data_IF_607645255469
#
_entry.id   IF_607645255469
#
_cell.length_a   1.000
_cell.length_b   1.000
_cell.length_c   1.000
_cell.angle_alpha   90.00
_cell.angle_beta   90.00
_cell.angle_gamma   90.00
#
_symmetry.space_group_name_H-M   'P 1'
#
loop_
_entity.id
_entity.type
_entity.pdbx_description
1 polymer ?
#
# COMPACT_ATOMS: atom_id res chain seq x y z
N UNK A 1 -36.35 -62.84 18.20
CA UNK A 1 -37.43 -62.11 18.36
C UNK A 1 -36.37 -60.65 18.38
N UNK A 2 -36.15 -60.26 17.52
CA UNK A 2 -34.93 -59.18 17.66
C UNK A 2 -35.87 -57.56 17.11
N UNK A 3 -35.54 -56.36 17.96
CA UNK A 3 -36.00 -55.49 17.96
C UNK A 3 -35.33 -54.60 18.88
N UNK A 4 -34.86 -53.20 18.49
CA UNK A 4 -35.28 -52.56 17.20
C UNK A 4 -34.21 -51.34 17.02
N UNK A 5 -33.52 -50.97 16.97
CA UNK A 5 -32.78 -49.42 16.56
C UNK A 5 -33.44 -48.51 16.24
N UNK A 6 -33.31 -47.49 17.23
CA UNK A 6 -34.05 -46.37 17.32
C UNK A 6 -32.90 -45.04 17.67
N UNK A 7 -32.17 -44.11 16.58
CA UNK A 7 -31.30 -43.19 16.47
C UNK A 7 -32.27 -41.99 17.15
N UNK A 8 -31.68 -41.54 17.99
CA UNK A 8 -32.08 -40.31 18.93
C UNK A 8 -31.34 -39.08 18.16
N UNK A 9 -31.60 -38.69 17.05
CA UNK A 9 -31.30 -38.33 16.04
C UNK A 9 -31.93 -36.90 14.96
N UNK A 10 -33.31 -36.60 15.69
CA UNK A 10 -34.19 -36.10 14.93
C UNK A 10 -34.85 -34.87 15.96
N UNK A 11 -34.34 -33.44 16.25
CA UNK A 11 -35.49 -32.10 16.71
C UNK A 11 -34.34 -31.17 17.12
N UNK A 12 -33.70 -31.00 16.61
CA UNK A 12 -33.04 -29.58 17.11
C UNK A 12 -32.89 -28.80 15.78
N UNK A 13 -33.63 -28.08 15.04
CA UNK A 13 -33.77 -27.63 14.00
C UNK A 13 -32.90 -26.11 14.40
N UNK A 14 -31.92 -25.43 13.10
CA UNK A 14 -31.12 -24.48 13.60
C UNK A 14 -31.91 -23.55 13.94
N UNK A 15 -31.76 -22.77 15.07
CA UNK A 15 -32.15 -20.97 15.61
C UNK A 15 -31.54 -20.37 14.33
N UNK A 16 -32.83 -19.96 13.67
CA UNK A 16 -32.45 -19.27 12.18
C UNK A 16 -31.82 -17.73 12.89
N UNK A 17 -31.33 -17.26 13.29
CA UNK A 17 -30.26 -16.31 13.69
C UNK A 17 -30.60 -15.41 12.52
N UNK A 18 -31.56 -15.24 12.53
CA UNK A 18 -31.97 -13.63 11.37
C UNK A 18 -30.55 -12.53 11.99
N UNK A 19 -29.30 -12.57 11.07
CA UNK A 19 -28.62 -11.68 10.80
C UNK A 19 -29.44 -10.31 10.74
N UNK A 20 -30.28 -9.40 11.14
CA UNK A 20 -30.26 -8.25 10.60
C UNK A 20 -29.49 -7.09 10.03
N UNK A 21 -29.24 -7.55 9.04
CA UNK A 21 -28.13 -6.28 8.27
C UNK A 21 -28.48 -5.31 8.23
N UNK A 22 -28.98 -4.71 9.11
CA UNK A 22 -29.67 -3.02 9.02
C UNK A 22 -28.32 -2.04 8.64
N UNK A 23 -27.81 -1.76 7.38
CA UNK A 23 -27.37 -0.44 7.31
C UNK A 23 -26.97 0.50 8.34
N UNK A 24 -27.76 0.85 8.28
CA UNK A 24 -27.90 2.13 10.07
C UNK A 24 -27.08 1.53 11.17
N UNK A 25 -27.09 0.78 11.56
CA UNK A 25 -25.54 -0.26 12.60
C UNK A 25 -24.29 -0.26 11.95
N UNK A 26 -24.19 -0.46 10.40
CA UNK A 26 -23.00 0.06 9.91
C UNK A 26 -22.27 1.46 9.97
N UNK A 27 -22.81 2.51 9.44
CA UNK A 27 -23.14 4.12 9.59
C UNK A 27 -22.78 5.17 10.93
N UNK A 28 -23.52 4.23 11.96
CA UNK A 28 -22.98 4.77 13.26
C UNK A 28 -21.38 4.12 13.36
N UNK A 29 -20.75 5.78 13.56
CA UNK A 29 -19.05 6.38 13.94
C UNK A 29 -19.55 5.35 15.72
N UNK A 30 -18.97 4.50 15.92
CA UNK A 30 -18.86 3.98 17.28
C UNK A 30 -17.71 5.23 18.03
N UNK A 31 -18.07 5.39 19.34
CA UNK A 31 -17.02 6.10 19.58
C UNK A 31 -15.38 5.62 20.04
N UNK A 32 -15.21 4.46 19.52
CA UNK A 32 -13.92 3.99 19.30
C UNK A 32 -13.03 3.99 18.32
N UNK A 33 -14.45 4.02 17.01
CA UNK A 33 -14.21 4.55 15.69
C UNK A 33 -13.61 5.91 15.38
N UNK A 34 -13.95 6.83 16.18
CA UNK A 34 -13.62 8.40 16.22
C UNK A 34 -12.31 8.71 17.41
N UNK A 35 -12.39 7.88 18.14
CA UNK A 35 -11.17 7.82 18.99
C UNK A 35 -9.64 8.00 18.14
N UNK A 36 -10.25 6.58 17.29
CA UNK A 36 -9.17 5.85 16.58
C UNK A 36 -9.01 7.00 15.70
N UNK A 37 -9.59 7.45 14.52
CA UNK A 37 -9.66 8.80 13.75
C UNK A 37 -8.84 9.74 14.43
N UNK A 38 -8.82 10.22 15.62
CA UNK A 38 -8.44 11.60 16.32
C UNK A 38 -6.66 11.21 16.73
N UNK A 39 -6.31 9.80 16.76
CA UNK A 39 -5.27 9.21 16.91
C UNK A 39 -4.20 9.58 15.55
N UNK A 40 -5.14 9.14 14.74
CA UNK A 40 -4.58 8.85 13.11
C UNK A 40 -4.36 9.99 12.61
N UNK A 41 -4.58 11.22 13.24
CA UNK A 41 -4.14 12.68 12.71
C UNK A 41 -2.85 12.96 13.26
N UNK A 42 -2.44 12.10 14.86
CA UNK A 42 -1.21 12.50 15.98
C UNK A 42 -0.39 11.83 14.93
N UNK A 43 -0.75 10.98 14.27
CA UNK A 43 0.26 9.74 13.91
C UNK A 43 0.94 10.45 12.51
N UNK A 44 -0.14 10.89 11.74
CA UNK A 44 0.02 11.44 10.49
C UNK A 44 1.15 12.87 10.70
N UNK A 45 0.82 13.55 11.97
CA UNK A 45 1.55 14.67 12.24
C UNK A 45 3.00 13.79 12.68
N UNK A 46 3.06 12.89 13.42
CA UNK A 46 4.29 12.37 13.78
C UNK A 46 4.87 11.90 12.44
N UNK A 47 4.21 11.34 11.35
CA UNK A 47 5.02 10.76 10.11
C UNK A 47 5.37 11.57 9.51
N UNK A 48 4.83 12.26 8.84
CA UNK A 48 5.11 13.89 8.56
C UNK A 48 6.16 14.36 9.12
N UNK A 49 5.98 14.95 10.01
CA UNK A 49 7.49 15.25 10.94
C UNK A 49 8.40 14.73 10.52
N UNK A 50 8.37 13.12 10.87
CA UNK A 50 9.44 12.34 10.52
C UNK A 50 10.45 12.79 9.33
N UNK A 51 8.90 12.61 8.40
CA UNK A 51 9.04 13.11 6.79
C UNK A 51 10.13 14.23 6.69
N UNK A 52 10.04 15.12 6.76
CA UNK A 52 10.33 16.80 7.34
C UNK A 52 11.96 16.55 7.73
N UNK A 53 11.80 16.10 8.33
CA UNK A 53 13.16 16.21 9.38
C UNK A 53 14.27 15.07 8.86
N UNK A 54 13.54 13.90 8.02
CA UNK A 54 14.55 13.52 7.46
C UNK A 54 15.23 13.96 5.84
N UNK A 55 13.96 14.88 5.49
CA UNK A 55 14.98 15.00 4.17
C UNK A 55 15.42 16.62 4.18
N UNK A 56 15.27 17.38 5.55
CA UNK A 56 15.76 18.35 5.62
C UNK A 56 17.48 17.99 6.06
N UNK A 57 17.23 16.85 6.77
CA UNK A 57 18.86 16.23 7.10
C UNK A 57 19.48 16.15 5.94
N UNK A 58 19.04 15.34 4.70
CA UNK A 58 19.78 14.92 3.60
C UNK A 58 19.83 15.86 2.82
N UNK A 59 19.31 17.05 2.85
CA UNK A 59 19.16 18.11 2.42
C UNK A 59 20.59 19.07 3.01
N UNK A 60 20.32 19.03 3.88
CA UNK A 60 21.75 19.77 4.71
C UNK A 60 23.10 18.77 4.38
N UNK A 61 22.76 17.94 4.49
CA UNK A 61 24.21 16.80 4.36
C UNK A 61 24.63 17.05 2.67
N UNK A 62 23.59 17.07 1.67
CA UNK A 62 24.25 17.16 0.56
C UNK A 62 24.14 18.50 -0.22
N UNK A 63 23.94 19.56 0.51
CA UNK A 63 24.40 20.66 0.28
C UNK A 63 25.82 20.93 1.16
N UNK A 64 26.63 20.61 2.05
CA UNK A 64 27.61 20.74 3.24
C UNK A 64 28.23 19.78 1.92
N UNK A 65 28.22 18.69 1.07
CA UNK A 65 29.01 17.84 0.12
C UNK A 65 29.16 18.75 -1.02
N UNK A 66 28.41 19.92 -1.67
CA UNK A 66 28.42 20.18 -2.76
C UNK A 66 27.77 19.29 -3.97
N UNK A 67 26.75 18.39 -3.74
CA UNK A 67 26.50 17.77 -4.44
C UNK A 67 25.03 17.78 -4.90
N UNK A 68 24.04 18.66 -4.69
CA UNK A 68 22.84 19.04 -5.58
C UNK A 68 23.21 19.64 -7.12
N UNK A 69 22.47 18.85 -7.72
CA UNK A 69 22.59 19.01 -9.16
C UNK A 69 22.41 20.49 -9.72
N UNK A 70 23.32 20.93 -10.67
CA UNK A 70 22.99 22.23 -10.92
C UNK A 70 22.04 21.84 -11.76
N UNK A 71 21.15 20.79 -12.60
CA UNK A 71 20.60 20.98 -13.97
C UNK A 71 19.64 19.60 -13.61
N UNK A 72 18.38 19.68 -13.71
CA UNK A 72 17.55 18.03 -14.47
C UNK A 72 17.47 18.31 -15.78
N UNK A 73 17.80 17.00 -15.86
CA UNK A 73 17.62 16.53 -17.24
C UNK A 73 15.90 16.48 -17.54
N UNK A 74 15.40 16.45 -18.10
CA UNK A 74 14.06 15.92 -18.43
C UNK A 74 14.00 14.63 -18.85
N UNK A 75 15.23 13.61 -18.92
CA UNK A 75 15.24 12.46 -19.26
C UNK A 75 15.03 11.79 -17.81
N UNK A 76 15.94 12.28 -16.71
CA UNK A 76 16.26 11.68 -15.51
C UNK A 76 15.03 12.00 -14.30
N UNK A 77 14.21 13.65 -15.19
CA UNK A 77 12.42 13.75 -14.30
C UNK A 77 11.76 12.50 -14.81
N UNK A 78 11.41 12.34 -16.43
CA UNK A 78 11.12 11.06 -16.68
C UNK A 78 11.19 10.04 -15.77
N UNK A 79 12.48 9.13 -15.96
CA UNK A 79 12.57 8.12 -15.46
C UNK A 79 12.48 8.41 -13.80
N UNK A 80 12.69 9.48 -12.85
CA UNK A 80 12.36 9.29 -11.65
C UNK A 80 11.02 9.24 -11.68
N UNK A 81 9.43 9.85 -12.30
CA UNK A 81 8.25 9.91 -12.25
C UNK A 81 7.89 8.33 -12.73
N UNK A 82 8.44 7.59 -13.31
CA UNK A 82 7.91 6.20 -13.74
C UNK A 82 8.80 5.44 -12.40
N UNK A 83 10.15 5.27 -12.24
CA UNK A 83 10.29 4.43 -10.92
C UNK A 83 9.49 5.33 -10.18
N UNK A 84 9.06 6.21 -9.17
CA UNK A 84 8.71 6.34 -8.37
C UNK A 84 7.16 5.50 -8.36
N UNK A 85 6.77 6.09 -9.63
CA UNK A 85 4.85 5.28 -9.78
C UNK A 85 5.34 3.96 -9.76
N UNK A 86 6.00 3.19 -10.29
CA UNK A 86 6.18 1.99 -9.97
C UNK A 86 6.64 1.40 -8.67
N UNK A 87 7.86 2.00 -8.23
CA UNK A 87 8.29 1.85 -6.87
C UNK A 87 6.74 1.75 -5.64
N UNK A 88 6.02 2.80 -5.77
CA UNK A 88 5.24 3.14 -4.83
C UNK A 88 4.31 1.85 -4.65
N UNK A 89 3.67 1.67 -6.26
CA UNK A 89 2.63 0.20 -6.21
C UNK A 89 3.46 -0.80 -5.50
N UNK A 90 4.42 -1.08 -6.31
CA UNK A 90 4.99 -2.12 -5.66
C UNK A 90 5.09 -2.42 -4.64
N UNK A 91 5.80 -1.32 -3.53
CA UNK A 91 5.47 -1.55 -1.92
C UNK A 91 4.32 -1.39 -1.93
N UNK A 92 3.00 -1.03 -2.38
CA UNK A 92 1.83 -0.69 -2.19
C UNK A 92 0.61 -1.25 -2.04
N UNK A 93 1.02 -2.24 -3.24
CA UNK A 93 -0.16 -3.12 -3.85
C UNK A 93 0.32 -4.74 -4.24
N UNK A 94 1.81 -4.53 -4.59
CA UNK A 94 2.08 -5.85 -5.08
C UNK A 94 1.88 -7.38 -3.77
N UNK A 95 1.48 -8.58 -4.21
CA UNK A 95 1.13 -9.74 -2.99
C UNK A 95 2.38 -10.00 -3.06
N UNK A 96 3.62 -10.20 -3.49
CA UNK A 96 4.87 -10.76 -2.89
C UNK A 96 4.87 -9.77 -1.57
N UNK A 97 4.75 -8.45 -1.80
CA UNK A 97 4.69 -7.76 -0.23
C UNK A 97 4.37 -7.94 0.47
N UNK A 98 3.14 -8.66 0.63
CA UNK A 98 1.83 -8.77 1.13
C UNK A 98 2.10 -9.54 2.52
N UNK A 99 3.78 -10.13 3.07
CA UNK A 99 4.11 -10.77 4.21
C UNK A 99 4.36 -9.63 5.07
N UNK A 100 5.28 -8.73 4.73
CA UNK A 100 5.84 -7.51 5.03
C UNK A 100 4.59 -6.76 5.61
N UNK A 101 2.89 -6.63 4.76
CA UNK A 101 2.28 -5.80 5.36
C UNK A 101 1.13 -6.14 6.08
N UNK A 102 1.16 -7.65 6.05
CA UNK A 102 0.51 -8.28 6.48
C UNK A 102 -0.03 -8.10 8.46
N UNK A 103 1.24 -7.63 8.84
CA UNK A 103 0.99 -7.21 10.42
C UNK A 103 0.12 -5.59 10.42
N UNK A 104 0.35 -4.91 9.17
CA UNK A 104 -0.34 -3.48 9.03
C UNK A 104 -1.73 -3.62 8.69
N UNK A 105 -2.06 -4.69 7.77
CA UNK A 105 -3.17 -4.12 6.82
C UNK A 105 -3.79 -5.96 6.52
N UNK A 106 -5.13 -5.43 6.06
CA UNK A 106 -6.34 -7.01 5.82
C UNK A 106 -6.34 -6.92 4.52
N UNK A 107 -5.97 -8.07 4.04
CA UNK A 107 -6.38 -8.56 2.29
C UNK A 107 -8.45 -8.46 3.01
N UNK A 108 -8.43 -7.75 1.63
CA UNK A 108 -9.88 -7.58 1.19
C UNK A 108 -9.88 -8.21 -0.52
N UNK A 109 -9.11 -7.97 -1.38
CA UNK A 109 -9.67 -8.43 -2.49
C UNK A 109 -8.29 -8.51 -3.69
N UNK A 110 -8.16 -8.99 -4.35
CA UNK A 110 -7.63 -9.40 -5.54
C UNK A 110 -7.60 -7.75 -6.69
N UNK A 111 -6.66 -6.70 -6.54
CA UNK A 111 -7.08 -6.29 -7.43
C UNK A 111 -6.77 -5.98 -9.45
N UNK A 112 -6.10 -7.82 -9.29
CA UNK A 112 -5.62 -7.87 -10.77
C UNK A 112 -4.23 -7.63 -10.94
N UNK A 113 -3.91 -8.46 -11.98
CA UNK A 113 -2.33 -8.24 -12.70
C UNK A 113 -1.55 -8.31 -11.58
N UNK A 114 -1.89 -9.37 -10.39
CA UNK A 114 -0.71 -9.21 -9.02
C UNK A 114 -1.03 -8.44 -7.66
N UNK A 115 -1.75 -7.01 -8.23
CA UNK A 115 -1.85 -6.05 -7.59
C UNK A 115 -3.17 -6.67 -6.14
N UNK A 116 -3.27 -5.92 -4.66
CA UNK A 116 -3.72 -6.33 -4.09
C UNK A 116 -4.68 -5.30 -3.36
N UNK A 117 -6.01 -5.46 -3.15
CA UNK A 117 -6.66 -4.28 -2.31
C UNK A 117 -6.37 -4.57 -0.97
N UNK A 118 -6.02 -3.79 -0.10
CA UNK A 118 -6.03 -4.08 1.49
C UNK A 118 -6.47 -2.73 2.15
N UNK A 119 -6.89 -2.82 3.29
CA UNK A 119 -7.17 -2.03 4.42
C UNK A 119 -6.24 -1.90 6.09
N UNK A 120 -6.15 -0.85 5.80
CA UNK A 120 -5.46 -0.58 7.35
C UNK A 120 -5.67 -1.21 8.79
N UNK A 121 -5.06 -2.01 9.52
CA UNK A 121 -5.22 -2.48 10.77
C UNK A 121 -5.20 -1.92 11.88
N UNK A 122 -6.48 -1.89 13.17
CA UNK A 122 -6.04 -1.80 14.18
C UNK A 122 -6.35 -0.44 14.28
N UNK A 123 -5.84 0.52 15.42
CA UNK A 123 -5.94 1.46 15.78
C UNK A 123 -4.49 2.42 16.05
N UNK A 124 -3.75 3.92 16.75
CA UNK A 124 -2.73 4.75 16.64
C UNK A 124 -1.86 4.22 15.35
N UNK A 125 -0.23 4.22 15.60
CA UNK A 125 0.63 3.77 14.83
C UNK A 125 0.61 2.77 13.80
N UNK A 126 0.02 1.52 14.14
CA UNK A 126 -0.50 0.57 13.34
C UNK A 126 -1.13 1.14 12.18
N UNK A 127 -2.13 1.27 12.41
CA UNK A 127 -2.90 2.37 11.55
C UNK A 127 -2.68 2.76 10.55
N UNK A 128 -1.83 3.70 11.02
CA UNK A 128 -0.82 5.22 10.36
C UNK A 128 -0.48 4.52 9.67
N UNK A 129 0.63 3.56 9.74
CA UNK A 129 1.66 3.30 9.11
C UNK A 129 1.10 2.23 7.51
N UNK A 130 0.08 1.31 8.36
CA UNK A 130 -0.93 0.56 7.79
C UNK A 130 -1.42 1.44 6.28
N UNK A 131 -1.83 2.23 6.84
CA UNK A 131 -2.58 3.59 5.73
C UNK A 131 -1.29 3.60 4.62
N UNK A 132 -0.49 4.70 5.19
CA UNK A 132 0.75 5.02 4.35
C UNK A 132 1.19 3.87 3.48
N UNK A 133 1.71 2.79 3.94
CA UNK A 133 2.02 1.61 3.44
C UNK A 133 1.11 0.80 2.31
N UNK A 134 -0.37 0.96 3.15
CA UNK A 134 -1.70 0.82 1.39
C UNK A 134 -1.72 1.35 0.48
N UNK A 135 -1.06 2.44 0.72
CA UNK A 135 -2.17 3.70 -0.07
C UNK A 135 -0.47 3.93 -1.10
N UNK A 136 -0.44 3.53 -2.44
CA UNK A 136 0.69 4.15 -3.33
C UNK A 136 1.07 5.62 -3.33
N UNK A 137 -0.39 6.51 -3.51
CA UNK A 137 0.05 8.13 -3.50
C UNK A 137 0.94 8.77 -2.21
N UNK A 138 0.29 8.01 -0.89
CA UNK A 138 0.78 8.00 0.38
C UNK A 138 2.60 8.08 0.70
N UNK A 139 3.19 6.96 -0.12
CA UNK A 139 4.40 5.88 -0.46
C UNK A 139 4.96 6.81 -1.20
N UNK A 140 4.41 7.81 -2.82
CA UNK A 140 5.21 7.70 -3.73
C UNK A 140 6.34 9.43 -3.28
N UNK A 141 5.97 9.79 -2.38
CA UNK A 141 6.77 11.06 -1.44
C UNK A 141 7.87 10.43 -0.94
N UNK A 142 8.00 8.85 -0.29
CA UNK A 142 9.26 8.75 -0.11
C UNK A 142 9.74 7.96 -0.55
N UNK A 143 9.18 7.58 -1.69
CA UNK A 143 9.95 6.88 -2.81
C UNK A 143 10.58 7.85 -4.11
N UNK A 144 9.79 8.91 -3.94
CA UNK A 144 10.94 10.48 -4.49
C UNK A 144 11.71 10.32 -4.02
N UNK A 145 11.80 10.66 -2.52
CA UNK A 145 13.07 11.56 -2.09
C UNK A 145 14.09 10.14 -1.75
N UNK A 146 14.22 9.19 -2.06
CA UNK A 146 14.71 7.69 -1.86
C UNK A 146 15.66 8.17 -2.74
N UNK A 147 15.02 7.87 -4.28
CA UNK A 147 15.43 8.52 -5.62
C UNK A 147 15.83 8.73 -5.69
N UNK A 148 15.81 10.40 -5.44
CA UNK A 148 16.01 11.47 -5.51
C UNK A 148 17.66 11.84 -4.75
N UNK A 149 17.86 11.49 -3.17
CA UNK A 149 18.46 11.37 -2.94
C UNK A 149 19.53 10.14 -3.24
N UNK A 150 19.21 9.03 -3.40
CA UNK A 150 19.53 8.26 -3.81
C UNK A 150 20.89 8.87 -5.58
N UNK A 151 20.42 9.55 -6.16
CA UNK A 151 21.21 10.10 -6.90
C UNK A 151 22.08 10.87 -6.99
N UNK A 152 21.86 11.56 -5.58
CA UNK A 152 22.86 12.73 -5.22
C UNK A 152 23.93 11.81 -4.96
N UNK A 153 23.67 10.64 -3.73
CA UNK A 153 24.99 9.84 -2.93
C UNK A 153 25.30 8.69 -3.91
N UNK A 154 24.53 7.76 -4.78
CA UNK A 154 25.00 7.15 -5.46
C UNK A 154 24.28 7.11 -6.49
N UNK A 155 24.41 7.69 -7.69
CA UNK A 155 24.29 7.81 -8.83
C UNK A 155 24.23 6.83 -9.81
N UNK A 156 25.33 6.38 -9.63
CA UNK A 156 25.18 4.76 -10.81
C UNK A 156 24.25 3.89 -10.51
N UNK A 157 24.44 3.50 -9.14
CA UNK A 157 23.55 2.34 -8.52
C UNK A 157 21.44 2.85 -8.61
N UNK A 158 21.31 4.20 -8.80
CA UNK A 158 19.95 4.76 -8.42
C UNK A 158 19.10 4.90 -9.88
N UNK A 159 20.21 5.25 -11.06
CA UNK A 159 20.11 5.30 -12.35
C UNK A 159 19.66 3.44 -12.44
N UNK A 160 20.59 2.73 -12.37
CA UNK A 160 20.43 1.21 -12.87
C UNK A 160 19.28 0.84 -12.26
N UNK A 161 18.68 1.16 -10.90
CA UNK A 161 17.81 0.38 -10.12
C UNK A 161 16.18 1.22 -10.95
N UNK A 162 16.54 2.59 -11.06
CA UNK A 162 15.20 3.12 -11.95
C UNK A 162 15.24 2.88 -13.33
N UNK A 163 16.25 2.48 -14.06
CA UNK A 163 15.82 1.90 -15.40
C UNK A 163 15.59 0.38 -15.18
N UNK A 164 15.10 -0.68 -14.01
CA UNK A 164 14.99 -2.02 -14.00
C UNK A 164 13.05 -1.31 -13.78
N UNK A 165 13.28 -0.18 -12.89
CA UNK A 165 11.60 -0.46 -12.39
C UNK A 165 10.73 0.36 -14.23
N UNK A 166 11.55 1.17 -14.66
CA UNK A 166 11.32 1.35 -15.85
C UNK A 166 10.56 0.08 -16.92
N UNK A 167 11.76 -0.61 -17.35
CA UNK A 167 11.63 -1.99 -17.96
C UNK A 167 10.01 -2.55 -17.21
N UNK A 168 10.45 -2.81 -15.97
CA UNK A 168 9.22 -3.58 -15.61
C UNK A 168 7.87 -2.53 -15.96
N UNK A 169 7.56 -1.23 -15.79
CA UNK A 169 6.39 -0.37 -16.29
C UNK A 169 6.39 -0.36 -17.55
N UNK A 170 7.08 -0.48 -18.44
CA UNK A 170 7.24 -1.01 -19.91
C UNK A 170 6.31 -2.47 -20.12
N UNK A 171 6.89 -3.35 -19.53
CA UNK A 171 6.57 -4.67 -19.35
C UNK A 171 4.92 -4.79 -19.09
N UNK A 172 4.31 -4.08 -17.66
CA UNK A 172 3.30 -4.17 -17.59
C UNK A 172 2.36 -3.62 -18.27
N UNK A 173 3.04 -2.12 -18.91
CA UNK A 173 1.70 -1.63 -19.72
C UNK A 173 1.51 -2.19 -20.92
N UNK A 174 2.47 -2.92 -21.43
CA UNK A 174 2.34 -3.90 -22.75
C UNK A 174 1.35 -5.21 -22.22
N UNK A 175 1.76 -6.18 -21.15
CA UNK A 175 0.23 -6.91 -20.62
C UNK A 175 -0.49 -6.00 -20.29
N UNK A 176 -1.09 -5.00 -19.76
CA UNK A 176 -2.37 -4.98 -20.05
C UNK A 176 -3.10 -4.49 -21.35
N UNK A 177 -2.44 -4.06 -22.22
CA UNK A 177 -2.51 -3.47 -23.74
C UNK A 177 -2.80 -5.02 -24.45
N UNK A 178 -2.10 -6.13 -24.09
CA UNK A 178 -2.48 -7.52 -24.63
C UNK A 178 -3.94 -7.75 -23.91
N UNK A 179 -4.38 -7.51 -23.08
CA UNK A 179 -5.18 -7.58 -22.01
C UNK A 179 -6.59 -7.30 -22.65
N UNK A 180 -6.34 -5.77 -22.72
CA UNK A 180 -7.48 -5.35 -23.56
C UNK A 180 -7.75 -5.79 -25.29
N UNK A 181 -6.67 -5.44 -25.57
CA UNK A 181 -7.22 -6.45 -27.16
C UNK A 181 -7.89 -7.53 -27.44
N UNK A 182 -7.64 -8.56 -26.33
CA UNK A 182 -8.10 -9.53 -26.48
C UNK A 182 -10.00 -9.59 -25.61
N UNK A 183 -10.11 -8.68 -24.72
CA UNK A 183 -11.29 -8.68 -24.77
C UNK A 183 -12.73 -7.72 -25.59
N UNK A 184 -11.98 -7.28 -26.67
CA UNK A 184 -12.48 -6.60 -27.64
C UNK A 184 -13.16 -7.14 -28.86
N UNK A 185 -12.27 -8.94 -28.95
CA UNK A 185 -12.45 -9.76 -30.55
C UNK A 185 -13.08 -10.80 -29.75
#
# INVERSE_FOLDING_TARGET
>A
MPGNFRSSYVNQAPAKTESDFSIEKYGERTAEKVECDEQLLAEYAALLGFYIASVAVLTGAALEHDRLPKRFSLLDLALLGIATHKLSRIIAKDRITGILRAPFVSYIRSAGAGEVEEEPRGCGMQRGIGTLISCPYCMAPWCATALAFGLIFAPRATRFFAGILASVTASDFLQRAYFKTKQEG
#
